data_IF_942236335645
#
_entry.id   IF_942236335645
#
_cell.length_a   1.000
_cell.length_b   1.000
_cell.length_c   1.000
_cell.angle_alpha   90.00
_cell.angle_beta   90.00
_cell.angle_gamma   90.00
#
_symmetry.space_group_name_H-M   'P 1'
#
loop_
_entity.id
_entity.type
_entity.pdbx_description
1 polymer ?
#
# COMPACT_ATOMS: atom_id res chain seq x y z
N UNK A 1 5.76 -3.60 -18.43
CA UNK A 1 5.56 -2.50 -18.55
C UNK A 1 7.26 -2.09 -18.23
N UNK A 2 8.10 -1.45 -18.28
CA UNK A 2 8.69 -0.28 -17.86
C UNK A 2 8.77 1.42 -17.28
N UNK A 3 10.47 1.63 -16.66
CA UNK A 3 9.90 3.04 -16.36
C UNK A 3 11.19 3.56 -17.08
N UNK A 4 10.93 4.41 -17.89
CA UNK A 4 12.00 4.96 -19.20
C UNK A 4 13.25 6.24 -18.31
N UNK A 5 12.91 6.63 -16.85
CA UNK A 5 13.29 7.46 -16.25
C UNK A 5 12.54 8.87 -15.90
N UNK A 6 11.47 9.30 -16.74
CA UNK A 6 10.69 10.21 -16.22
C UNK A 6 8.89 9.52 -16.41
N UNK A 7 8.54 8.20 -16.81
CA UNK A 7 7.27 8.13 -16.96
C UNK A 7 7.26 6.46 -16.97
N UNK A 8 6.30 5.80 -16.51
CA UNK A 8 5.78 4.20 -17.02
C UNK A 8 5.01 4.14 -18.27
N UNK A 9 5.65 3.50 -18.98
CA UNK A 9 5.20 2.95 -20.06
C UNK A 9 4.18 1.60 -19.88
N UNK A 10 2.86 1.24 -19.52
CA UNK A 10 2.76 0.21 -19.02
C UNK A 10 2.27 -0.75 -20.72
N UNK A 11 2.95 -2.31 -20.79
CA UNK A 11 2.49 -2.94 -21.91
C UNK A 11 0.39 -3.01 -22.58
N UNK A 12 0.57 -3.41 -23.44
CA UNK A 12 -0.90 -3.75 -23.58
C UNK A 12 -1.54 -5.04 -22.87
N UNK A 13 -2.60 -4.13 -22.33
CA UNK A 13 -3.87 -5.52 -21.38
C UNK A 13 -2.74 -5.57 -20.08
N UNK A 14 -2.06 -4.40 -19.91
CA UNK A 14 -1.98 -4.53 -18.00
C UNK A 14 -2.52 -4.73 -17.35
N UNK A 15 -4.09 -4.08 -17.21
CA UNK A 15 -5.29 -4.18 -16.56
C UNK A 15 -5.52 -5.78 -16.11
N UNK A 16 -5.34 -6.54 -17.03
CA UNK A 16 -5.53 -7.99 -17.11
C UNK A 16 -4.29 -8.90 -16.26
N UNK A 17 -3.20 -8.36 -16.60
CA UNK A 17 -2.04 -8.84 -15.54
C UNK A 17 -2.40 -8.67 -14.02
N UNK A 18 -2.38 -6.65 -13.94
CA UNK A 18 -3.21 -6.64 -12.69
C UNK A 18 -4.02 -7.85 -11.81
N UNK A 19 -5.13 -7.99 -12.81
CA UNK A 19 -6.57 -8.62 -11.89
C UNK A 19 -5.90 -9.83 -11.70
N UNK A 20 -4.89 -10.90 -12.45
CA UNK A 20 -4.44 -11.73 -12.40
C UNK A 20 -3.49 -12.28 -11.65
N UNK A 21 -2.81 -11.01 -11.19
CA UNK A 21 -2.23 -11.02 -10.09
C UNK A 21 -2.78 -10.70 -8.98
N UNK A 22 -4.02 -10.61 -8.72
CA UNK A 22 -4.88 -10.54 -7.72
C UNK A 22 -5.14 -11.92 -7.53
N UNK A 23 -5.99 -12.63 -8.61
CA UNK A 23 -6.15 -13.66 -8.57
C UNK A 23 -5.27 -14.89 -8.63
N UNK A 24 -4.18 -14.59 -8.29
CA UNK A 24 -2.86 -15.77 -8.36
C UNK A 24 -2.59 -15.68 -6.54
N UNK A 25 -2.47 -14.80 -6.33
CA UNK A 25 -2.55 -13.88 -4.20
C UNK A 25 -3.29 -14.44 -3.68
N UNK A 26 -4.42 -14.41 -4.11
CA UNK A 26 -6.11 -15.66 -3.20
C UNK A 26 -5.71 -16.41 -3.26
N UNK A 27 -4.70 -17.58 -4.20
CA UNK A 27 -4.41 -18.70 -4.32
C UNK A 27 -2.98 -19.27 -3.58
N UNK A 28 -2.71 -17.97 -2.90
CA UNK A 28 -1.05 -18.29 -2.36
C UNK A 28 -1.00 -19.14 -0.89
N UNK A 29 -0.12 -20.13 -1.51
CA UNK A 29 -0.85 -21.25 -0.19
C UNK A 29 0.22 -20.92 1.12
N UNK A 30 0.25 -22.04 2.29
CA UNK A 30 0.28 -21.68 3.39
C UNK A 30 1.98 -21.30 3.76
N UNK A 31 2.52 -21.40 2.92
CA UNK A 31 4.29 -21.07 2.86
C UNK A 31 3.86 -19.43 1.96
N UNK A 32 2.91 -18.87 1.55
CA UNK A 32 3.15 -17.51 0.69
C UNK A 32 4.31 -17.08 -0.46
N UNK A 33 4.01 -18.67 -1.12
CA UNK A 33 5.30 -18.51 -1.86
C UNK A 33 5.47 -17.46 -3.37
N UNK A 34 4.03 -17.01 -3.48
CA UNK A 34 3.53 -16.66 -4.63
C UNK A 34 4.39 -15.26 -3.94
N UNK A 35 3.62 -14.22 -2.97
CA UNK A 35 3.91 -13.39 -2.33
C UNK A 35 5.80 -12.98 -2.29
N UNK A 36 6.19 -14.05 -1.75
CA UNK A 36 7.48 -14.03 -1.46
C UNK A 36 8.35 -13.93 -2.68
N UNK A 37 7.91 -14.76 -3.61
CA UNK A 37 8.51 -14.71 -4.92
C UNK A 37 8.31 -13.22 -5.56
N UNK A 38 7.32 -12.76 -5.09
CA UNK A 38 6.95 -11.34 -6.39
C UNK A 38 7.74 -10.07 -5.07
N UNK A 39 7.53 -10.34 -4.12
CA UNK A 39 8.51 -8.95 -3.41
C UNK A 39 9.77 -9.58 -3.36
N UNK A 40 10.48 -10.15 -3.81
CA UNK A 40 11.79 -10.43 -4.80
C UNK A 40 12.10 -9.75 -5.79
N UNK A 41 11.05 -10.02 -6.60
CA UNK A 41 11.14 -9.33 -7.60
C UNK A 41 10.92 -7.69 -7.43
N UNK A 42 10.60 -7.40 -6.29
CA UNK A 42 10.20 -5.56 -6.26
C UNK A 42 9.31 -4.98 -6.87
N UNK A 43 8.04 -6.05 -7.38
CA UNK A 43 7.13 -5.35 -8.52
C UNK A 43 6.51 -4.43 -7.86
N UNK A 44 6.44 -4.23 -6.76
CA UNK A 44 5.91 -3.12 -5.96
C UNK A 44 6.39 -1.52 -6.04
N UNK A 45 7.86 -1.43 -5.84
CA UNK A 45 8.90 -0.46 -6.51
C UNK A 45 8.80 -0.07 -7.94
N UNK A 46 9.32 -1.72 -8.99
CA UNK A 46 9.94 -1.00 -10.10
C UNK A 46 8.58 -0.76 -10.69
N UNK A 47 6.86 -1.73 -10.69
CA UNK A 47 5.83 -1.27 -11.68
C UNK A 47 4.51 -0.61 -10.62
N UNK A 48 4.32 -1.21 -9.49
CA UNK A 48 2.73 -0.64 -9.10
C UNK A 48 2.66 0.61 -9.36
N UNK A 49 3.66 1.24 -7.58
CA UNK A 49 3.81 2.78 -7.60
C UNK A 49 4.19 3.82 -8.88
N UNK A 50 5.01 3.43 -9.71
CA UNK A 50 5.19 4.12 -11.22
C UNK A 50 4.05 3.76 -11.91
N UNK A 51 2.93 3.19 -12.09
CA UNK A 51 1.70 2.75 -12.40
C UNK A 51 0.75 3.44 -11.92
N UNK A 52 0.71 3.59 -10.59
CA UNK A 52 -0.25 4.21 -9.54
C UNK A 52 -0.09 5.66 -10.08
N UNK A 53 0.73 6.37 -10.29
CA UNK A 53 1.43 7.93 -10.77
C UNK A 53 1.13 8.05 -12.24
N UNK A 54 1.55 7.01 -13.10
CA UNK A 54 1.33 7.58 -14.51
C UNK A 54 0.26 7.22 -15.10
N UNK A 55 -0.30 6.03 -14.55
CA UNK A 55 -1.48 5.00 -15.35
C UNK A 55 -2.76 5.28 -14.47
N UNK A 56 -2.85 5.55 -13.49
CA UNK A 56 -4.05 5.93 -12.85
C UNK A 56 -5.49 6.77 -13.34
N UNK A 57 -5.54 7.30 -13.90
CA UNK A 57 -6.78 8.45 -14.41
C UNK A 57 -7.92 7.03 -14.97
N UNK A 58 -7.65 6.14 -15.54
CA UNK A 58 -8.75 5.55 -15.81
C UNK A 58 -8.83 4.83 -13.93
N UNK A 59 -10.75 4.89 -13.32
CA UNK A 59 -10.59 4.40 -12.03
C UNK A 59 -10.34 3.34 -12.18
N UNK A 60 -11.29 2.17 -13.27
CA UNK A 60 -10.94 0.71 -13.04
C UNK A 60 -9.65 0.16 -12.81
N UNK A 61 -8.45 0.94 -13.38
CA UNK A 61 -7.20 0.67 -13.23
C UNK A 61 -6.46 1.02 -11.77
N UNK A 62 -7.10 2.13 -11.25
CA UNK A 62 -6.61 2.61 -9.59
C UNK A 62 -7.32 2.07 -9.00
N UNK A 63 -8.48 1.30 -8.78
CA UNK A 63 -8.89 0.14 -8.32
C UNK A 63 -8.10 -0.70 -8.21
N UNK A 64 -7.67 -1.32 -8.99
CA UNK A 64 -7.11 -2.46 -8.92
C UNK A 64 -5.85 -2.74 -8.77
N UNK A 65 -5.09 -1.01 -8.88
CA UNK A 65 -3.82 -0.95 -8.02
C UNK A 65 -3.69 -1.06 -6.65
N UNK A 66 -4.55 -0.19 -6.43
CA UNK A 66 -5.14 0.22 -4.97
C UNK A 66 -5.35 -1.29 -4.24
N UNK A 67 -6.34 -2.07 -4.94
CA UNK A 67 -6.27 -2.91 -4.11
C UNK A 67 -5.08 -4.14 -3.91
N UNK A 68 -4.29 -4.28 -4.86
CA UNK A 68 -3.13 -4.83 -4.74
C UNK A 68 -1.96 -4.56 -3.91
N UNK A 69 -1.83 -2.92 -4.05
CA UNK A 69 -1.35 -2.38 -2.20
C UNK A 69 -1.29 -2.59 -1.42
N UNK A 70 -2.90 -2.67 -0.99
CA UNK A 70 -3.16 -3.23 0.23
C UNK A 70 -3.17 -4.39 0.13
N UNK A 71 -3.21 -5.15 -0.49
CA UNK A 71 -3.06 -7.01 -0.96
C UNK A 71 -0.97 -6.90 -0.41
N UNK A 72 -0.34 -6.89 -1.10
CA UNK A 72 1.07 -6.69 -0.73
C UNK A 72 1.53 -6.62 0.15
N UNK A 73 1.05 -5.17 0.83
CA UNK A 73 1.36 -4.47 2.49
C UNK A 73 0.21 -5.08 3.51
N UNK A 74 -0.55 -6.29 3.56
CA UNK A 74 -0.83 -6.87 4.77
C UNK A 74 -0.38 -7.22 5.47
N UNK A 75 0.22 -7.21 6.93
CA UNK A 75 0.50 -7.13 7.77
C UNK A 75 1.00 -8.52 7.65
N UNK A 76 2.32 -9.65 7.78
CA UNK A 76 2.80 -10.73 7.56
C UNK A 76 1.87 -11.47 8.92
N UNK A 77 1.38 -11.20 10.00
CA UNK A 77 0.72 -11.83 11.10
C UNK A 77 -0.28 -11.85 10.59
N UNK A 78 -0.76 -11.76 9.90
CA UNK A 78 -2.44 -11.98 9.21
C UNK A 78 -2.38 -12.61 8.60
N UNK A 79 -1.24 -12.92 7.40
CA UNK A 79 -1.16 -14.08 6.74
C UNK A 79 -1.28 -15.37 7.46
N UNK A 80 -0.78 -15.56 8.92
CA UNK A 80 -0.50 -16.23 9.70
C UNK A 80 -1.31 -16.39 11.04
N UNK A 81 -2.28 -16.26 10.43
CA UNK A 81 -3.85 -15.82 11.64
C UNK A 81 -3.48 -15.31 12.88
N UNK A 82 -2.74 -14.45 12.72
CA UNK A 82 -2.18 -13.83 14.11
C UNK A 82 -1.79 -14.41 14.83
N UNK A 83 -0.90 -15.71 14.40
CA UNK A 83 0.13 -16.84 14.83
C UNK A 83 1.49 -16.74 14.34
N UNK A 84 2.37 -16.37 15.00
CA UNK A 84 3.52 -17.11 15.11
C UNK A 84 4.38 -18.20 14.30
N UNK A 85 4.38 -18.54 13.36
CA UNK A 85 4.95 -20.29 13.00
C UNK A 85 6.34 -20.84 14.46
N UNK A 86 5.66 -21.99 14.40
CA UNK A 86 6.14 -22.46 15.52
C UNK A 86 7.29 -23.50 14.82
N UNK A 87 7.82 -23.79 13.94
CA UNK A 87 8.30 -24.82 12.95
C UNK A 87 9.53 -23.79 12.38
N UNK A 88 10.57 -24.03 11.80
CA UNK A 88 11.68 -23.48 11.49
C UNK A 88 11.34 -23.19 10.14
N UNK A 89 10.60 -23.41 9.15
CA UNK A 89 10.40 -23.09 8.00
C UNK A 89 9.58 -21.84 7.95
N UNK A 90 8.25 -22.20 8.63
CA UNK A 90 7.19 -21.20 8.94
C UNK A 90 8.03 -19.89 9.33
N UNK A 91 8.90 -19.60 10.56
CA UNK A 91 9.84 -19.20 11.19
C UNK A 91 10.48 -18.05 9.92
N UNK A 92 11.44 -18.93 8.97
CA UNK A 92 11.64 -18.28 7.97
C UNK A 92 11.29 -17.46 6.93
N UNK A 93 10.26 -18.08 6.58
CA UNK A 93 9.52 -17.34 5.86
C UNK A 93 8.47 -16.20 6.21
N UNK A 94 7.95 -16.16 7.85
CA UNK A 94 7.54 -15.19 8.18
C UNK A 94 8.73 -14.22 8.11
N UNK A 95 9.77 -14.59 8.31
CA UNK A 95 10.84 -13.33 8.69
C UNK A 95 10.92 -12.51 7.15
N UNK A 96 11.05 -13.46 6.18
CA UNK A 96 11.62 -12.75 4.68
C UNK A 96 10.21 -12.16 4.24
N UNK A 97 8.92 -12.43 4.46
CA UNK A 97 7.66 -11.37 3.95
C UNK A 97 7.59 -10.18 5.01
N UNK A 98 8.63 -10.28 6.30
CA UNK A 98 8.72 -9.29 7.31
C UNK A 98 9.27 -8.15 6.81
N UNK A 99 10.84 -8.82 5.92
CA UNK A 99 11.90 -8.01 5.32
C UNK A 99 11.44 -7.40 4.16
N UNK A 100 10.72 -8.34 2.87
CA UNK A 100 9.65 -7.80 1.94
C UNK A 100 8.86 -6.37 2.23
N UNK A 101 8.20 -6.61 3.17
CA UNK A 101 6.93 -5.38 3.71
C UNK A 101 8.30 -4.17 4.08
N UNK A 102 9.19 -4.28 4.62
CA UNK A 102 10.00 -3.36 4.99
C UNK A 102 10.22 -2.44 3.73
N UNK A 103 11.27 -3.43 2.82
CA UNK A 103 11.42 -3.11 1.51
C UNK A 103 10.08 -2.09 1.07
N UNK A 104 9.19 -2.57 0.76
CA UNK A 104 8.01 -1.60 0.42
C UNK A 104 7.34 -0.96 1.50
N UNK A 105 7.87 -0.60 2.79
CA UNK A 105 7.33 0.92 3.42
C UNK A 105 8.73 1.60 2.94
N UNK A 106 9.74 1.37 2.79
CA UNK A 106 10.82 2.52 1.80
C UNK A 106 10.06 3.06 1.16
N UNK A 107 9.41 1.87 -0.03
CA UNK A 107 8.97 2.41 -1.35
C UNK A 107 8.00 3.86 -1.41
N UNK A 108 7.19 3.46 -0.02
CA UNK A 108 6.28 4.73 -0.18
C UNK A 108 6.77 6.04 0.58
N UNK A 109 8.38 6.33 0.52
CA UNK A 109 8.43 7.37 1.03
C UNK A 109 8.94 8.71 -0.02
N UNK A 110 7.94 8.90 -0.69
CA UNK A 110 7.87 9.28 -1.91
C UNK A 110 6.24 10.03 -1.76
N UNK A 111 6.54 11.63 -1.64
CA UNK A 111 5.16 12.45 -1.92
C UNK A 111 4.52 12.91 -2.88
N UNK A 112 4.89 12.20 -3.71
CA UNK A 112 3.99 12.28 -5.07
C UNK A 112 2.50 11.36 -5.18
N UNK A 113 3.38 9.99 -4.18
CA UNK A 113 2.29 8.95 -4.10
C UNK A 113 1.18 9.44 -2.64
N UNK A 114 1.75 10.26 -1.60
CA UNK A 114 0.71 10.21 -1.04
C UNK A 114 0.10 11.33 -1.11
N UNK A 115 0.38 12.51 -2.26
CA UNK A 115 -0.29 13.53 -2.66
C UNK A 115 -1.47 13.29 -3.51
N UNK A 116 -1.04 11.88 -4.75
CA UNK A 116 -2.05 11.29 -5.38
C UNK A 116 -3.23 10.44 -4.55
N UNK A 117 -2.73 9.86 -3.35
CA UNK A 117 -3.79 9.30 -2.53
C UNK A 117 -4.50 10.29 -1.81
N UNK A 118 -4.29 11.24 -1.36
CA UNK A 118 -4.97 12.08 -0.74
C UNK A 118 -6.08 12.86 -1.22
N UNK A 119 -5.73 13.32 -2.68
CA UNK A 119 -6.65 13.78 -3.49
C UNK A 119 -7.74 13.29 -4.07
N UNK A 120 -7.36 11.54 -4.12
CA UNK A 120 -8.37 10.72 -4.09
C UNK A 120 -9.19 10.63 -2.87
N UNK A 121 -8.69 10.51 -2.16
CA UNK A 121 -9.45 10.89 -0.53
C UNK A 121 -10.15 11.80 -0.56
N UNK A 122 -10.15 12.96 -0.69
CA UNK A 122 -10.47 14.58 -0.66
C UNK A 122 -11.81 14.45 -1.83
N UNK A 123 -11.21 14.17 -3.09
CA UNK A 123 -12.81 13.77 -3.79
C UNK A 123 -13.92 13.33 -3.49
N UNK A 124 -12.99 11.79 -3.04
CA UNK A 124 -14.15 11.12 -2.27
C UNK A 124 -15.05 11.63 -1.25
N UNK A 125 -14.59 12.32 -0.10
CA UNK A 125 -15.03 12.66 1.03
C UNK A 125 -16.07 13.88 1.02
N UNK A 126 -15.46 14.34 -0.20
CA UNK A 126 -16.39 15.70 -0.60
C UNK A 126 -17.57 15.75 -1.15
N UNK A 127 -18.25 13.93 -1.38
CA UNK A 127 -19.58 13.75 -1.55
C UNK A 127 -20.19 13.00 -0.15
N UNK A 128 -21.18 13.70 -0.13
CA UNK A 128 -21.95 13.71 0.72
C UNK A 128 -22.19 11.96 1.69
N UNK A 129 -21.82 11.69 2.58
CA UNK A 129 -22.04 10.58 3.08
C UNK A 129 -22.90 9.61 2.53
N UNK A 130 -24.24 10.16 2.38
CA UNK A 130 -25.43 9.28 2.10
C UNK A 130 -25.28 9.11 0.64
N UNK A 131 -24.77 9.89 -0.19
CA UNK A 131 -25.01 9.78 -2.14
C UNK A 131 -24.09 9.38 -2.39
N UNK A 132 -22.81 8.74 -1.55
CA UNK A 132 -21.47 7.68 -1.92
C UNK A 132 -21.83 6.76 -2.15
N UNK A 133 -21.38 6.01 -3.49
CA UNK A 133 -21.80 4.57 -3.90
C UNK A 133 -20.74 3.88 -3.01
N UNK A 134 -20.78 2.53 -2.94
CA UNK A 134 -20.55 1.14 -2.26
C UNK A 134 -18.77 1.39 -2.61
N UNK A 135 -18.51 1.66 -3.77
CA UNK A 135 -17.49 1.77 -4.63
C UNK A 135 -16.47 2.91 -4.09
N UNK A 136 -17.53 3.96 -4.09
CA UNK A 136 -16.34 5.20 -3.14
C UNK A 136 -16.14 5.17 -1.93
N UNK A 137 -17.29 4.23 -1.38
CA UNK A 137 -16.68 4.19 0.35
C UNK A 137 -15.47 2.98 0.44
N UNK A 138 -15.26 1.74 -0.32
CA UNK A 138 -14.28 0.86 -0.68
C UNK A 138 -12.61 1.72 -0.85
N UNK A 139 -13.39 2.78 -1.47
CA UNK A 139 -11.88 3.66 -1.90
C UNK A 139 -11.20 3.98 -1.05
N UNK A 140 -12.10 4.97 0.05
CA UNK A 140 -11.91 5.30 1.36
C UNK A 140 -11.44 4.38 2.52
N UNK A 141 -11.70 3.22 2.39
CA UNK A 141 -11.31 2.17 3.32
C UNK A 141 -9.83 1.44 2.92
N UNK A 142 -10.13 1.39 1.86
CA UNK A 142 -8.94 0.95 0.74
C UNK A 142 -7.05 1.76 0.68
N UNK A 143 -7.65 3.22 1.16
CA UNK A 143 -6.37 4.25 0.95
C UNK A 143 -6.18 4.26 2.50
N UNK A 144 -7.12 4.65 3.72
CA UNK A 144 -6.73 4.61 4.82
C UNK A 144 -6.20 2.95 5.54
N UNK A 145 -6.74 1.93 4.77
CA UNK A 145 -5.73 0.75 5.56
C UNK A 145 -4.67 0.54 4.70
N UNK A 146 -4.28 0.42 3.13
CA UNK A 146 -2.65 1.24 2.79
C UNK A 146 -1.96 1.89 3.90
N UNK A 147 -2.69 3.00 4.52
CA UNK A 147 -1.78 3.91 4.77
C UNK A 147 -1.40 3.22 6.68
N UNK A 148 -2.53 2.47 6.85
CA UNK A 148 -2.22 1.73 8.65
C UNK A 148 -1.35 1.13 8.12
N UNK A 149 -1.58 0.06 7.05
CA UNK A 149 -0.40 -1.42 6.66
C UNK A 149 0.79 -0.56 6.50
N UNK A 150 1.04 0.33 6.13
CA UNK A 150 2.99 0.87 6.03
C UNK A 150 3.31 1.69 6.74
N UNK A 151 2.71 2.44 7.50
CA UNK A 151 2.99 2.86 9.19
C UNK A 151 3.11 1.79 9.78
N UNK A 152 2.49 0.36 10.12
CA UNK A 152 2.24 -0.84 11.04
C UNK A 152 3.42 -1.44 11.09
N UNK A 153 4.34 -1.60 9.68
CA UNK A 153 5.55 -2.12 8.95
C UNK A 153 6.62 -1.48 10.53
N UNK A 154 7.18 -2.78 10.52
CA UNK A 154 8.41 -2.17 11.63
C UNK A 154 9.71 -1.97 10.92
N UNK A 155 10.34 -0.59 11.92
CA UNK A 155 11.37 -0.16 11.08
C UNK A 155 12.30 -1.23 11.37
N UNK A 156 13.44 -1.58 9.94
CA UNK A 156 15.07 -2.25 10.22
C UNK A 156 16.36 -1.17 9.78
N UNK A 157 16.92 -1.00 11.02
CA UNK A 157 18.22 -0.22 11.11
C UNK A 157 19.04 -0.59 9.56
N UNK A 158 19.04 -1.98 9.62
CA UNK A 158 20.36 -2.43 9.17
C UNK A 158 19.89 -2.37 7.20
N UNK A 159 18.62 -2.82 6.70
CA UNK A 159 18.14 -2.41 5.74
C UNK A 159 17.89 -0.99 5.27
N UNK A 160 17.89 -0.21 6.33
CA UNK A 160 17.44 1.71 6.06
C UNK A 160 19.27 2.13 5.37
N UNK A 161 19.99 1.30 5.79
CA UNK A 161 21.46 1.45 5.78
C UNK A 161 21.85 3.13 5.90
N UNK A 162 21.52 3.05 7.44
CA UNK A 162 21.38 4.63 7.16
C UNK A 162 22.98 5.36 7.76
N UNK A 163 22.98 6.70 7.61
CA UNK A 163 24.44 7.56 8.87
C UNK A 163 23.31 7.89 9.59
N UNK A 164 24.34 8.69 10.70
CA UNK A 164 23.87 8.78 12.04
C UNK A 164 22.69 10.12 11.99
N UNK A 165 22.87 11.13 11.05
CA UNK A 165 21.98 12.19 10.39
C UNK A 165 20.92 12.56 9.95
N UNK A 166 20.55 10.74 9.01
CA UNK A 166 19.42 10.30 8.15
C UNK A 166 18.21 10.53 9.23
N UNK A 167 17.07 10.94 8.34
CA UNK A 167 15.49 10.58 9.47
C UNK A 167 15.11 9.55 8.99
N UNK A 168 14.46 8.66 9.67
CA UNK A 168 14.21 7.10 10.00
C UNK A 168 13.01 6.88 8.73
N UNK A 169 13.34 5.72 7.67
CA UNK A 169 11.83 5.85 6.83
C UNK A 169 10.39 5.84 7.24
N UNK A 170 10.24 5.73 9.04
CA UNK A 170 8.90 6.13 9.16
C UNK A 170 8.69 7.65 9.16
N UNK A 171 9.64 8.63 9.75
CA UNK A 171 9.50 9.91 9.90
C UNK A 171 9.75 10.41 8.50
N UNK A 172 10.30 9.81 7.38
CA UNK A 172 9.83 10.67 6.21
C UNK A 172 9.01 10.35 5.35
N UNK A 173 8.19 9.00 5.97
CA UNK A 173 6.76 8.57 5.43
C UNK A 173 5.89 9.30 6.17
N UNK A 174 5.74 10.01 7.48
CA UNK A 174 4.85 10.80 7.87
C UNK A 174 5.26 12.14 7.40
N UNK A 175 6.75 12.57 6.96
CA UNK A 175 6.75 13.52 6.66
C UNK A 175 6.06 14.24 5.30
N UNK A 176 6.16 12.90 4.09
CA UNK A 176 5.62 13.06 2.90
C UNK A 176 3.70 13.28 3.18
N UNK A 177 3.51 12.59 4.04
CA UNK A 177 1.90 12.28 4.27
C UNK A 177 1.71 13.80 4.73
N UNK A 178 2.34 14.48 5.42
CA UNK A 178 1.97 15.59 5.81
C UNK A 178 2.04 16.61 4.57
N UNK A 179 2.79 17.05 4.27
CA UNK A 179 3.30 17.94 3.07
C UNK A 179 2.17 17.59 2.09
N UNK A 180 1.73 16.10 2.02
CA UNK A 180 0.79 16.22 0.98
C UNK A 180 -0.68 16.17 1.32
N UNK A 181 -0.94 16.95 2.86
CA UNK A 181 -2.48 17.13 3.33
C UNK A 181 -2.77 15.71 3.55
N UNK A 182 -2.31 14.94 3.84
CA UNK A 182 -2.91 13.58 4.10
C UNK A 182 -3.75 13.77 5.28
N UNK A 183 -2.39 13.92 6.43
CA UNK A 183 -2.73 13.52 8.02
C UNK A 183 -4.22 14.22 7.96
N UNK A 184 -4.52 15.81 7.96
CA UNK A 184 -5.57 16.85 7.97
C UNK A 184 -6.70 15.90 7.21
N UNK A 185 -7.05 15.34 6.15
CA UNK A 185 -8.04 14.64 5.60
C UNK A 185 -8.06 13.63 6.49
N UNK A 186 -7.44 12.48 7.18
CA UNK A 186 -7.21 11.61 8.55
C UNK A 186 -7.86 12.51 9.75
N UNK A 187 -7.42 13.33 10.16
CA UNK A 187 -7.65 14.23 11.12
C UNK A 187 -9.52 14.19 10.90
N UNK A 188 -9.84 14.60 10.08
CA UNK A 188 -10.90 14.84 9.06
C UNK A 188 -12.33 13.71 9.94
N UNK A 189 -11.40 12.90 9.30
CA UNK A 189 -12.17 11.67 9.17
C UNK A 189 -12.70 11.05 10.41
N UNK A 190 -11.55 11.43 11.65
CA UNK A 190 -11.88 10.84 13.12
C UNK A 190 -12.39 11.90 13.71
N UNK A 191 -12.62 13.05 13.01
CA UNK A 191 -12.96 14.09 14.10
C UNK A 191 -14.81 14.47 13.45
N UNK A 192 -15.24 13.44 12.42
CA UNK A 192 -16.42 13.36 11.58
C UNK A 192 -17.53 12.53 12.36
N UNK A 193 -18.60 12.70 12.58
CA UNK A 193 -19.57 12.11 12.88
C UNK A 193 -20.04 11.05 12.02
N UNK A 194 -20.09 11.98 10.53
CA UNK A 194 -20.41 11.13 9.22
C UNK A 194 -19.97 9.97 9.07
N UNK A 195 -18.36 9.78 8.99
CA UNK A 195 -17.13 9.40 8.99
C UNK A 195 -16.90 7.79 10.04
N UNK A 196 -17.67 8.01 10.72
CA UNK A 196 -17.33 6.80 12.00
C UNK A 196 -17.10 5.61 11.71
N UNK A 197 -17.82 4.73 10.23
CA UNK A 197 -17.15 3.92 9.53
C UNK A 197 -16.23 3.29 9.26
N UNK A 198 -15.15 4.38 9.28
CA UNK A 198 -13.83 4.49 9.17
C UNK A 198 -12.90 4.44 10.37
N UNK A 199 -13.35 4.85 11.74
CA UNK A 199 -12.83 5.19 12.63
C UNK A 199 -11.42 3.57 13.09
N UNK A 200 -11.83 2.86 12.48
CA UNK A 200 -11.05 1.63 12.85
C UNK A 200 -9.62 1.09 11.68
N UNK A 201 -9.81 2.00 10.28
CA UNK A 201 -9.12 1.91 9.37
C UNK A 201 -8.07 2.95 9.47
N UNK A 202 -8.41 4.32 9.67
CA UNK A 202 -8.17 5.70 10.24
C UNK A 202 -6.83 5.26 11.18
#
# INVERSE_FOLDING_TARGET
>A
GYHDGVKYHADTDFLQCLKHLIWILRRDGETHEYRRYIGHKQLLKSDLLPMLLDCSEDTEVADVLLRLLVNFTNPALLLYREELPKDNVGRRNFLELVEILQRYKESFAVDAVWALLGKRLEKTLEIDWAERSEDQGLTIERILVLARNVLQVPSDPDLERRTDNDANVHDQIIWSMNQAGFLDLVLFVLSSESEQQYHLHA
#
